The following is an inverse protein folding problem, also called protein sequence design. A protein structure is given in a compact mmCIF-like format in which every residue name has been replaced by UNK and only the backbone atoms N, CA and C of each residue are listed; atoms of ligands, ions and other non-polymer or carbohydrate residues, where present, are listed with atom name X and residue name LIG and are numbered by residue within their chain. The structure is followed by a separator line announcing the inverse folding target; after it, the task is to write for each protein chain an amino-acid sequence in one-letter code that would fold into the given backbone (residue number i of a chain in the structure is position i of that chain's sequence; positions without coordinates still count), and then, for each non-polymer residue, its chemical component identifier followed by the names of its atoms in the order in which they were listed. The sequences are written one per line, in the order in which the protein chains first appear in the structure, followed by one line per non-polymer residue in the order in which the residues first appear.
data_IF_163667881206
#
_entry.id   IF_163667881206
#
_cell.length_a   1.000
_cell.length_b   1.000
_cell.length_c   1.000
_cell.angle_alpha   90.00
_cell.angle_beta   90.00
_cell.angle_gamma   90.00
#
_symmetry.space_group_name_H-M   'P 1'
#
loop_
_entity.id
_entity.type
_entity.pdbx_description
1 polymer ?
#
# COMPACT_ATOMS: atom_id res chain seq x y z
N UNK A 1 31.95 -44.51 3.10
CA UNK A 1 31.36 -44.25 1.50
C UNK A 1 30.15 -42.97 1.60
N UNK A 2 30.40 -42.00 0.98
CA UNK A 2 29.68 -40.95 1.21
C UNK A 2 27.94 -41.40 0.42
N UNK A 3 27.44 -40.46 0.81
CA UNK A 3 25.81 -40.80 -0.35
C UNK A 3 25.81 -40.90 -1.43
N UNK A 4 26.45 -40.24 -2.32
CA UNK A 4 26.47 -40.31 -3.93
C UNK A 4 27.32 -41.57 -4.22
N UNK A 5 28.06 -42.19 -3.54
CA UNK A 5 28.82 -43.31 -3.86
C UNK A 5 28.02 -44.94 -3.57
N UNK A 6 26.92 -44.92 -2.47
CA UNK A 6 26.16 -45.32 -1.63
C UNK A 6 24.85 -44.96 -3.03
N UNK A 7 24.40 -44.52 -4.01
CA UNK A 7 23.37 -44.15 -4.88
C UNK A 7 23.86 -44.68 -5.60
N UNK A 8 25.53 -44.11 -6.39
CA UNK A 8 25.70 -45.04 -7.35
C UNK A 8 25.63 -46.48 -7.39
N UNK A 9 25.78 -47.22 -6.58
CA UNK A 9 25.66 -48.78 -6.48
C UNK A 9 24.59 -49.32 -6.48
N UNK A 10 23.55 -48.71 -5.80
CA UNK A 10 21.95 -49.66 -6.03
C UNK A 10 21.43 -49.09 -7.62
N UNK A 11 21.94 -48.22 -8.17
CA UNK A 11 21.62 -47.80 -9.68
C UNK A 11 22.29 -48.86 -10.49
N UNK A 12 23.75 -48.86 -10.09
CA UNK A 12 24.29 -50.37 -11.13
C UNK A 12 23.43 -51.57 -11.08
N UNK A 13 22.77 -52.25 -9.71
CA UNK A 13 22.00 -53.58 -9.76
C UNK A 13 20.96 -53.23 -10.58
N UNK A 14 20.15 -52.25 -10.13
CA UNK A 14 18.89 -51.89 -11.50
C UNK A 14 19.56 -52.23 -13.12
N UNK A 15 20.26 -51.39 -13.57
CA UNK A 15 20.88 -51.87 -15.27
C UNK A 15 21.47 -53.01 -14.97
N UNK A 16 21.34 -53.68 -14.63
CA UNK A 16 21.86 -55.33 -14.45
C UNK A 16 19.90 -55.96 -13.95
N UNK A 17 19.68 -55.87 -13.58
CA UNK A 17 17.86 -56.12 -13.27
C UNK A 17 17.24 -56.04 -14.75
N UNK A 18 17.53 -55.22 -15.17
CA UNK A 18 16.37 -55.03 -16.40
C UNK A 18 17.25 -55.64 -17.79
N UNK A 19 18.59 -55.78 -17.61
CA UNK A 19 19.29 -56.76 -19.20
C UNK A 19 19.01 -58.27 -18.79
N UNK A 20 18.90 -58.78 -17.33
CA UNK A 20 18.09 -60.11 -17.20
C UNK A 20 17.15 -60.60 -17.69
N UNK A 21 16.22 -59.60 -17.35
CA UNK A 21 14.50 -59.59 -17.69
C UNK A 21 14.44 -59.77 -19.12
N UNK A 22 15.60 -58.55 -20.03
CA UNK A 22 15.31 -58.34 -21.54
C UNK A 22 15.70 -59.72 -21.94
N UNK A 23 16.79 -60.59 -21.47
CA UNK A 23 17.32 -61.94 -22.02
C UNK A 23 15.95 -62.31 -21.43
N UNK A 24 15.52 -62.65 -21.35
CA UNK A 24 14.15 -63.40 -20.71
C UNK A 24 14.02 -64.36 -19.23
N UNK A 25 15.58 -63.77 -18.80
CA UNK A 25 15.91 -64.42 -17.48
C UNK A 25 15.03 -64.29 -16.48
N UNK A 26 14.95 -65.45 -15.51
CA UNK A 26 14.11 -65.33 -13.86
C UNK A 26 14.49 -64.39 -13.32
N UNK A 27 13.74 -62.99 -12.95
CA UNK A 27 14.24 -62.10 -11.94
C UNK A 27 14.00 -62.50 -10.48
N UNK A 28 14.10 -61.90 -9.46
CA UNK A 28 13.29 -62.67 -7.89
C UNK A 28 12.77 -61.72 -7.60
N UNK A 29 11.71 -62.45 -7.14
CA UNK A 29 10.72 -61.03 -6.09
C UNK A 29 10.91 -59.89 -6.07
N UNK A 30 12.27 -59.93 -4.63
CA UNK A 30 12.48 -58.56 -4.39
C UNK A 30 12.98 -57.98 -5.46
N UNK A 31 13.72 -58.24 -7.01
CA UNK A 31 14.36 -57.43 -7.24
C UNK A 31 13.05 -56.61 -8.85
N UNK A 32 12.02 -57.29 -8.70
CA UNK A 32 11.06 -56.63 -9.35
C UNK A 32 10.56 -55.73 -8.50
N UNK A 33 10.33 -55.91 -7.12
CA UNK A 33 9.91 -54.97 -6.49
C UNK A 33 10.92 -53.78 -7.01
N UNK A 34 11.57 -53.92 -6.29
CA UNK A 34 12.75 -52.58 -6.38
C UNK A 34 12.64 -51.82 -8.09
N UNK A 35 12.55 -52.94 -9.13
CA UNK A 35 12.32 -51.97 -10.18
C UNK A 35 10.94 -51.42 -10.50
N UNK A 36 10.14 -51.90 -9.96
CA UNK A 36 9.06 -51.03 -9.69
C UNK A 36 9.06 -49.96 -9.18
N UNK A 37 9.48 -50.00 -7.56
CA UNK A 37 9.43 -48.52 -6.92
C UNK A 37 10.46 -47.70 -7.66
N UNK A 38 11.77 -47.88 -8.75
CA UNK A 38 12.28 -47.41 -9.41
C UNK A 38 11.92 -46.28 -10.52
N UNK A 39 10.77 -46.95 -11.25
CA UNK A 39 10.02 -46.69 -11.94
C UNK A 39 8.91 -45.59 -11.59
N UNK A 40 8.01 -45.97 -10.36
CA UNK A 40 6.90 -45.11 -9.68
C UNK A 40 7.93 -44.12 -8.77
N UNK A 41 9.07 -43.75 -8.79
CA UNK A 41 9.96 -42.83 -8.50
C UNK A 41 10.42 -41.95 -9.35
N UNK A 42 10.90 -42.29 -10.78
CA UNK A 42 10.95 -41.67 -11.36
C UNK A 42 9.54 -41.22 -12.45
N UNK A 43 8.56 -41.66 -12.48
CA UNK A 43 7.53 -41.16 -13.16
C UNK A 43 7.17 -40.14 -12.10
N UNK A 44 6.80 -39.92 -11.36
CA UNK A 44 6.82 -39.23 -9.88
C UNK A 44 7.72 -38.04 -9.64
N UNK A 45 9.00 -37.98 -10.10
CA UNK A 45 9.56 -36.81 -10.36
C UNK A 45 9.58 -36.70 -11.44
N UNK A 46 9.20 -36.80 -12.99
CA UNK A 46 8.09 -36.04 -14.24
C UNK A 46 7.38 -35.65 -13.90
N UNK A 47 6.43 -36.13 -12.91
CA UNK A 47 5.19 -35.54 -12.60
C UNK A 47 5.21 -34.13 -11.72
N UNK A 48 6.05 -34.50 -11.10
CA UNK A 48 6.49 -33.20 -10.13
C UNK A 48 6.78 -32.28 -10.86
N UNK A 49 7.83 -32.56 -11.88
CA UNK A 49 8.79 -31.60 -12.84
C UNK A 49 7.49 -30.51 -13.64
N UNK A 50 6.49 -31.79 -14.56
CA UNK A 50 5.44 -30.75 -14.79
C UNK A 50 4.74 -29.94 -14.11
N UNK A 51 4.28 -29.93 -12.93
CA UNK A 51 3.96 -28.84 -11.79
C UNK A 51 4.36 -27.42 -11.98
N UNK A 52 5.66 -27.93 -12.63
CA UNK A 52 6.54 -26.27 -11.93
C UNK A 52 5.59 -25.70 -13.46
N UNK A 53 5.04 -24.49 -12.84
CA UNK A 53 4.68 -23.64 -14.08
C UNK A 53 5.55 -22.66 -14.26
N UNK A 54 5.17 -22.28 -15.37
CA UNK A 54 6.31 -21.37 -16.12
C UNK A 54 5.64 -19.98 -15.99
N UNK A 55 6.68 -19.04 -15.88
CA UNK A 55 6.41 -17.62 -15.47
C UNK A 55 5.45 -16.62 -16.39
N UNK A 56 4.71 -17.21 -17.85
CA UNK A 56 4.41 -17.32 -18.75
C UNK A 56 2.63 -16.87 -18.84
N UNK A 57 2.21 -16.97 -17.41
CA UNK A 57 0.85 -17.23 -17.50
C UNK A 57 0.41 -16.33 -16.53
N UNK A 58 -0.49 -15.01 -16.63
CA UNK A 58 -1.51 -14.27 -16.30
C UNK A 58 -2.42 -15.27 -16.83
N UNK A 59 -3.39 -15.88 -16.54
CA UNK A 59 -4.62 -17.00 -17.17
C UNK A 59 -5.55 -15.84 -17.36
N UNK A 60 -5.71 -14.62 -16.66
CA UNK A 60 -6.65 -13.60 -16.82
C UNK A 60 -6.75 -12.74 -18.32
N UNK A 61 -6.71 -12.42 -18.78
CA UNK A 61 -6.65 -11.04 -19.87
C UNK A 61 -6.35 -9.89 -19.31
N UNK A 62 -5.70 -9.49 -19.46
CA UNK A 62 -5.66 -8.37 -18.68
C UNK A 62 -6.46 -7.44 -18.47
N UNK A 63 -7.22 -7.02 -17.42
CA UNK A 63 -8.53 -6.34 -17.49
C UNK A 63 -8.49 -5.22 -18.39
N UNK A 64 -9.41 -4.30 -18.76
CA UNK A 64 -8.79 -3.27 -20.05
C UNK A 64 -8.56 -2.12 -18.90
N UNK A 65 -7.29 -1.28 -18.49
CA UNK A 65 -7.33 -0.89 -17.95
C UNK A 65 -8.26 0.53 -17.42
N UNK A 66 -9.20 0.55 -16.24
CA UNK A 66 -10.36 1.73 -15.88
C UNK A 66 -9.59 2.56 -16.15
N UNK A 67 -10.34 3.86 -16.55
CA UNK A 67 -9.75 5.47 -17.40
C UNK A 67 -9.05 5.48 -15.98
N UNK A 68 -9.33 5.41 -14.32
CA UNK A 68 -8.92 5.44 -13.60
C UNK A 68 -7.08 4.78 -13.30
N UNK A 69 -7.17 4.07 -13.75
CA UNK A 69 -6.07 2.86 -14.03
C UNK A 69 -4.55 4.01 -14.91
N UNK A 70 -5.50 3.94 -16.28
CA UNK A 70 -4.86 4.70 -17.11
C UNK A 70 -4.66 5.88 -17.04
N UNK A 71 -5.21 6.81 -16.20
CA UNK A 71 -4.85 7.78 -15.43
C UNK A 71 -3.70 7.81 -14.39
N UNK A 72 -3.92 6.87 -13.37
CA UNK A 72 -2.81 6.23 -12.78
C UNK A 72 -1.50 5.88 -13.27
N UNK A 73 -1.62 5.16 -14.54
CA UNK A 73 -0.03 4.93 -15.10
C UNK A 73 0.69 6.16 -16.03
N UNK A 74 -0.70 7.14 -16.58
CA UNK A 74 -0.04 8.26 -17.13
C UNK A 74 0.53 9.59 -15.89
N UNK A 75 0.58 9.10 -14.83
CA UNK A 75 0.73 9.77 -13.73
C UNK A 75 2.15 9.51 -13.13
N UNK A 76 1.87 8.19 -13.26
CA UNK A 76 3.68 7.62 -12.29
C UNK A 76 4.16 8.03 -13.35
N UNK A 77 3.86 7.57 -14.87
CA UNK A 77 5.17 8.01 -16.22
C UNK A 77 5.67 9.32 -15.78
N UNK A 78 4.82 10.18 -15.44
CA UNK A 78 5.17 12.01 -15.52
C UNK A 78 5.61 11.95 -14.24
N UNK A 79 5.16 11.66 -12.72
CA UNK A 79 6.11 11.40 -11.69
C UNK A 79 7.74 11.20 -11.92
N UNK A 80 7.53 9.92 -12.37
CA UNK A 80 8.60 9.20 -12.70
C UNK A 80 9.48 9.90 -13.27
N UNK A 81 9.38 10.67 -14.20
CA UNK A 81 9.95 11.74 -14.91
C UNK A 81 10.29 13.03 -14.70
N UNK A 82 9.16 13.47 -13.69
CA UNK A 82 9.51 15.32 -13.22
C UNK A 82 10.42 14.65 -11.84
N UNK A 83 10.32 13.46 -10.96
CA UNK A 83 11.12 13.64 -9.69
C UNK A 83 12.08 12.95 -10.20
N UNK A 84 12.65 12.66 -11.07
CA UNK A 84 14.09 12.08 -11.54
C UNK A 84 14.86 13.40 -11.96
N UNK A 85 14.43 14.40 -12.16
CA UNK A 85 14.87 15.68 -12.30
C UNK A 85 14.82 16.83 -11.49
N UNK A 86 14.46 16.55 -9.52
CA UNK A 86 14.38 16.49 -8.62
C UNK A 86 15.18 18.07 -8.23
N UNK A 87 15.98 18.75 -8.41
CA UNK A 87 16.63 19.65 -7.89
C UNK A 87 16.20 21.17 -8.46
N UNK A 88 15.39 21.83 -9.96
CA UNK A 88 14.78 22.80 -10.60
C UNK A 88 13.89 22.92 -11.34
N UNK A 89 13.50 22.39 -11.55
CA UNK A 89 12.46 21.93 -13.15
C UNK A 89 11.01 22.77 -12.80
N UNK A 90 9.76 22.44 -11.68
CA UNK A 90 8.72 22.96 -12.29
C UNK A 90 8.82 23.95 -12.71
N UNK A 91 9.46 24.91 -12.97
CA UNK A 91 9.73 26.07 -13.40
C UNK A 91 10.40 26.17 -14.95
N UNK A 92 11.39 25.81 -15.09
CA UNK A 92 11.98 25.57 -16.62
C UNK A 92 11.30 24.29 -17.43
N UNK A 93 10.87 23.13 -17.05
CA UNK A 93 10.06 22.24 -17.44
C UNK A 93 8.99 22.75 -18.15
N UNK A 94 8.21 23.58 -17.25
CA UNK A 94 6.97 24.18 -18.12
C UNK A 94 7.21 25.13 -19.25
N UNK A 95 8.28 25.84 -19.56
CA UNK A 95 8.60 26.21 -20.55
C UNK A 95 9.25 25.49 -21.90
N UNK A 96 9.56 24.30 -22.03
CA UNK A 96 9.98 23.21 -22.90
C UNK A 96 8.65 22.61 -23.70
N UNK A 97 7.47 22.32 -22.86
CA UNK A 97 6.76 20.83 -23.30
C UNK A 97 5.30 21.55 -22.71
N UNK A 98 4.48 22.41 -23.37
CA UNK A 98 3.34 22.64 -23.44
C UNK A 98 1.83 22.15 -23.57
N UNK A 99 2.07 20.47 -24.03
CA UNK A 99 1.45 19.49 -23.28
C UNK A 99 1.60 18.59 -22.47
N UNK A 100 2.03 19.63 -21.37
CA UNK A 100 2.39 18.58 -20.52
C UNK A 100 1.94 19.56 -19.28
N UNK A 101 1.10 20.94 -19.31
CA UNK A 101 0.78 22.03 -18.48
C UNK A 101 -0.64 21.49 -18.22
N UNK A 102 -1.23 20.73 -19.20
CA UNK A 102 -3.14 20.21 -18.44
C UNK A 102 -2.53 18.69 -17.30
N UNK A 103 -1.83 18.42 -17.54
CA UNK A 103 -1.44 17.28 -16.49
C UNK A 103 -0.94 18.10 -15.13
N UNK A 104 -0.41 18.75 -15.17
CA UNK A 104 -0.31 19.60 -14.18
C UNK A 104 -1.17 20.14 -13.27
N UNK A 105 -2.15 20.71 -14.41
CA UNK A 105 -3.76 21.40 -14.14
C UNK A 105 -4.27 20.32 -13.57
N UNK A 106 -4.78 19.27 -13.74
CA UNK A 106 -5.13 18.32 -13.32
C UNK A 106 -4.82 17.43 -11.81
N UNK A 107 -3.19 17.74 -11.84
CA UNK A 107 -2.85 16.84 -10.67
C UNK A 107 -3.19 18.67 -9.43
N UNK A 108 -3.08 19.55 -9.53
CA UNK A 108 -2.48 20.48 -8.83
C UNK A 108 -4.35 20.67 -8.23
N UNK A 109 -5.14 20.07 -9.25
CA UNK A 109 -7.16 20.29 -9.00
C UNK A 109 -7.13 18.87 -8.14
N UNK A 110 -6.88 17.64 -8.14
CA UNK A 110 -6.77 16.60 -7.30
C UNK A 110 -6.14 16.67 -6.24
N UNK A 111 -5.05 17.76 -5.90
CA UNK A 111 -4.18 17.61 -4.52
C UNK A 111 -5.61 18.82 -4.17
N UNK A 112 -5.52 19.86 -4.83
CA UNK A 112 -6.79 20.70 -4.01
C UNK A 112 -7.44 20.19 -3.56
N UNK A 113 -8.70 19.66 -4.65
CA UNK A 113 -9.97 18.34 -3.83
C UNK A 113 -9.50 17.88 -2.55
N UNK A 114 -8.38 17.02 -2.82
CA UNK A 114 -7.75 15.97 -1.68
C UNK A 114 -7.41 16.55 -0.28
N UNK A 115 -6.73 18.26 -0.59
CA UNK A 115 -7.15 18.71 0.64
C UNK A 115 -8.55 19.38 1.16
N UNK A 116 -9.31 19.84 0.52
CA UNK A 116 -10.54 20.54 0.69
C UNK A 116 -11.36 19.84 1.06
N UNK A 117 -11.64 18.23 0.73
CA UNK A 117 -12.14 17.02 1.11
C UNK A 117 -11.78 16.51 2.42
N UNK A 118 -10.27 16.06 2.42
CA UNK A 118 -10.26 15.64 3.89
C UNK A 118 -9.17 16.15 4.65
N UNK A 119 -8.97 17.64 4.64
CA UNK A 119 -8.34 18.72 5.83
C UNK A 119 -9.49 19.67 6.02
N UNK A 120 -10.11 20.42 5.02
CA UNK A 120 -10.94 21.04 4.88
C UNK A 120 -12.29 21.19 5.49
N UNK A 121 -13.03 20.50 5.38
CA UNK A 121 -14.13 19.71 6.04
C UNK A 121 -14.16 19.53 7.16
N UNK A 122 -13.41 18.17 7.61
CA UNK A 122 -13.27 17.96 8.92
C UNK A 122 -12.90 18.93 9.59
N UNK A 123 -11.82 19.99 9.42
CA UNK A 123 -11.06 20.66 10.82
C UNK A 123 -11.75 21.92 10.90
N UNK A 124 -12.86 22.11 9.79
CA UNK A 124 -13.43 23.60 9.56
C UNK A 124 -14.66 23.70 9.34
N UNK A 125 -15.40 22.91 8.52
CA UNK A 125 -17.04 23.11 8.34
C UNK A 125 -17.43 22.58 9.71
N UNK A 126 -16.70 21.01 9.56
CA UNK A 126 -17.55 20.21 10.78
C UNK A 126 -17.87 20.17 12.32
N UNK A 127 -16.73 21.53 12.77
CA UNK A 127 -16.36 21.96 14.24
C UNK A 127 -17.43 23.44 14.18
N UNK A 128 -17.70 23.86 12.83
CA UNK A 128 -18.48 25.31 12.96
C UNK A 128 -20.00 24.90 12.99
N UNK A 129 -19.85 24.15 12.36
CA UNK A 129 -21.33 22.84 12.10
C UNK A 129 -21.99 22.85 13.07
N UNK A 130 -21.02 22.29 14.34
CA UNK A 130 -21.68 21.81 15.77
C UNK A 130 -21.70 22.79 16.58
N UNK A 131 -20.73 24.03 16.10
CA UNK A 131 -20.90 24.82 17.44
C UNK A 131 -21.82 26.10 16.51
N UNK A 132 -22.34 26.33 15.28
CA UNK A 132 -23.55 26.90 15.27
C UNK A 132 -24.94 26.16 15.55
N UNK A 133 -24.98 25.28 15.62
CA UNK A 133 -26.10 24.19 15.89
C UNK A 133 -26.07 23.26 17.46
N UNK A 134 -25.35 23.72 18.24
CA UNK A 134 -25.19 22.94 19.74
C UNK A 134 -26.07 23.67 20.37
N UNK A 135 -27.15 23.27 21.29
CA UNK A 135 -28.52 23.95 21.61
C UNK A 135 -27.80 23.78 23.76
N UNK A 136 -27.89 25.46 23.20
CA UNK A 136 -27.23 26.19 24.49
C UNK A 136 -28.35 25.53 25.82
N UNK A 137 -29.23 24.83 25.87
CA UNK A 137 -29.86 24.37 26.79
C UNK A 137 -29.39 22.99 27.07
N UNK A 138 -28.68 22.58 26.64
CA UNK A 138 -28.05 21.15 27.42
C UNK A 138 -27.14 22.06 28.90
N UNK A 139 -27.00 21.56 29.73
CA UNK A 139 -25.72 22.06 30.61
C UNK A 139 -24.89 21.30 30.56
N UNK A 140 -23.30 21.78 30.69
CA UNK A 140 -22.22 21.21 30.45
C UNK A 140 -21.69 20.31 29.49
N UNK A 141 -22.32 20.81 28.40
CA UNK A 141 -22.18 20.14 26.89
C UNK A 141 -20.71 20.36 26.42
N UNK A 142 -19.65 21.85 26.83
CA UNK A 142 -18.61 22.21 27.07
C UNK A 142 -18.09 22.65 28.40
N UNK A 143 -17.56 22.03 29.24
CA UNK A 143 -16.81 22.35 30.07
C UNK A 143 -14.98 22.73 29.77
N UNK A 144 -14.86 24.02 29.68
CA UNK A 144 -13.63 24.60 29.77
C UNK A 144 -12.91 24.39 31.04
N UNK A 145 -11.58 24.07 30.88
CA UNK A 145 -11.05 24.65 32.17
C UNK A 145 -10.61 26.38 32.21
N UNK A 146 -10.67 26.42 33.61
CA UNK A 146 -10.12 27.70 34.07
C UNK A 146 -9.08 28.38 33.56
N UNK A 147 -8.87 29.12 32.81
CA UNK A 147 -8.04 30.15 32.33
C UNK A 147 -6.50 30.02 33.57
N UNK A 148 -5.24 29.32 33.32
CA UNK A 148 -3.84 29.17 34.46
C UNK A 148 -4.03 31.23 34.71
N UNK A 149 -3.91 31.37 35.35
CA UNK A 149 -3.33 33.02 36.46
C UNK A 149 -2.08 33.08 36.73
N UNK A 150 -1.64 34.13 36.19
CA UNK A 150 -0.22 34.44 36.45
C UNK A 150 0.10 35.55 37.63
N UNK A 151 1.13 35.40 38.59
CA UNK A 151 1.18 36.77 39.09
C UNK A 151 1.63 38.43 38.48
N UNK A 152 0.83 39.22 39.03
CA UNK A 152 0.80 40.30 38.35
C UNK A 152 0.16 40.50 36.73
N UNK A 153 -0.94 39.75 37.18
CA UNK A 153 -2.06 39.56 36.20
C UNK A 153 -3.25 40.27 36.75
N UNK A 154 -4.06 41.55 35.87
CA UNK A 154 -5.68 41.78 36.16
C UNK A 154 -6.29 40.89 35.71
N UNK A 155 -7.14 40.53 36.76
CA UNK A 155 -8.24 39.86 36.72
C UNK A 155 -9.61 40.14 36.76
N UNK A 156 -10.63 39.50 36.30
CA UNK A 156 -12.38 40.19 36.88
C UNK A 156 -12.88 39.00 36.42
N UNK A 157 -14.02 39.07 36.96
CA UNK A 157 -15.07 37.97 36.94
C UNK A 157 -16.54 38.47 36.12
N UNK A 158 -16.37 37.97 34.91
CA UNK A 158 -17.78 38.70 33.85
C UNK A 158 -18.15 37.26 33.10
N UNK A 159 -19.38 37.64 32.85
CA UNK A 159 -19.90 36.96 31.99
C UNK A 159 -19.69 37.40 31.05
N UNK A 160 -19.43 36.19 29.81
CA UNK A 160 -18.72 36.09 28.20
C UNK A 160 -19.74 37.28 27.55
N UNK A 161 -21.17 37.42 28.33
CA UNK A 161 -21.71 38.10 26.90
C UNK A 161 -21.33 39.81 27.90
N UNK A 162 -20.91 39.84 28.63
CA UNK A 162 -20.62 41.36 29.02
C UNK A 162 -19.43 41.48 28.67
N UNK A 163 -19.10 40.83 28.25
CA UNK A 163 -17.18 41.35 27.84
C UNK A 163 -17.35 41.85 26.64
N UNK A 164 -16.70 43.12 26.67
CA UNK A 164 -16.39 44.10 25.37
C UNK A 164 -15.15 43.49 25.19
N UNK A 165 -14.32 43.33 23.86
CA UNK A 165 -13.04 43.39 23.29
C UNK A 165 -12.93 44.79 22.71
N UNK A 166 -11.15 45.47 23.57
CA UNK A 166 -11.47 46.12 22.71
C UNK A 166 -10.52 45.86 21.32
N UNK A 167 -10.97 46.86 19.78
CA UNK A 167 -10.39 46.15 18.83
C UNK A 167 -9.26 46.62 18.63
N UNK A 168 -8.55 47.42 19.49
CA UNK A 168 -7.45 48.01 18.55
C UNK A 168 -6.34 47.45 19.61
N UNK A 169 -6.51 46.80 21.27
CA UNK A 169 -5.62 46.16 21.66
C UNK A 169 -5.87 44.77 21.96
N UNK A 170 -7.39 44.27 21.85
CA UNK A 170 -7.12 43.06 21.62
C UNK A 170 -7.69 42.32 23.18
N UNK A 171 -7.42 43.23 23.95
CA UNK A 171 -7.90 43.13 25.71
C UNK A 171 -9.25 43.21 26.06
N UNK A 172 -9.50 42.34 26.86
CA UNK A 172 -10.94 42.68 27.46
C UNK A 172 -11.02 44.06 28.22
N UNK A 173 -12.08 45.06 28.17
CA UNK A 173 -12.43 45.55 28.79
C UNK A 173 -13.44 45.69 30.13
N UNK A 174 -12.93 45.81 31.44
CA UNK A 174 -13.68 45.63 32.47
C UNK A 174 -15.04 46.38 32.45
N UNK A 175 -16.06 45.56 32.33
CA UNK A 175 -17.42 46.09 32.68
C UNK A 175 -17.74 46.85 33.68
N UNK A 176 -17.92 48.19 33.06
CA UNK A 176 -18.49 49.20 34.63
C UNK A 176 -19.46 48.87 35.30
#
# INVERSE_FOLDING_TARGET
MNAAEKAKIIYKDIDRIVQTRSSGGQVSQLDEQRLRDYQIRRLRRLWLKDQILTAREPLLPPTKPSIKEKFQAAEDKFWGRFLKFRTLTPYLYLGSNLKEIPLLMLYKMQSSIRTYFFVYIPVALIPLYFMMNSNSTIPNITINEKPRVYPGEETFKARIGDVKINPLTGQYVRPE
#
